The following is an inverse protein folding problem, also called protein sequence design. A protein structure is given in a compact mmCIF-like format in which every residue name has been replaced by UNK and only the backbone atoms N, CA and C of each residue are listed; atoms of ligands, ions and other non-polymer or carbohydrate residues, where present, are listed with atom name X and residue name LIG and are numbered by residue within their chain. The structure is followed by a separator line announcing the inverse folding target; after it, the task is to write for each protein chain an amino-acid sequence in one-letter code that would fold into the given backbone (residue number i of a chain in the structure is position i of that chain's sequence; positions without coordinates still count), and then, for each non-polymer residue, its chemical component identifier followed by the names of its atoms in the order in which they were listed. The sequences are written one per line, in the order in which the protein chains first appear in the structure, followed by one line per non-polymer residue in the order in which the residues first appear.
data_IF_226835220235
#
_entry.id   IF_226835220235
#
_cell.length_a   1.000
_cell.length_b   1.000
_cell.length_c   1.000
_cell.angle_alpha   90.00
_cell.angle_beta   90.00
_cell.angle_gamma   90.00
#
_symmetry.space_group_name_H-M   'P 1'
#
loop_
_entity.id
_entity.type
_entity.pdbx_description
1 polymer ?
#
# COMPACT_ATOMS: atom_id res chain seq x y z
N UNK A 1 -10.63 -2.77 7.01
CA UNK A 1 -11.11 -1.85 6.55
C UNK A 1 -10.20 -0.99 5.24
N UNK A 2 -11.02 -0.14 4.52
CA UNK A 2 -10.24 0.33 3.36
C UNK A 2 -9.54 1.27 3.76
N UNK A 3 -10.21 2.16 4.58
CA UNK A 3 -9.87 3.42 4.92
C UNK A 3 -8.70 3.65 5.03
N UNK A 4 -7.45 2.89 5.58
CA UNK A 4 -6.10 3.46 5.30
C UNK A 4 -5.46 2.79 4.09
N UNK A 5 -5.79 2.54 3.02
CA UNK A 5 -5.64 2.76 1.27
C UNK A 5 -5.13 3.64 1.00
N UNK A 6 -4.04 3.30 0.51
CA UNK A 6 -3.29 4.59 -0.57
C UNK A 6 -2.68 3.99 -1.59
N UNK A 7 -2.53 4.26 -2.70
CA UNK A 7 -1.79 4.14 -3.89
C UNK A 7 -0.20 4.71 -4.04
N UNK A 8 0.41 3.35 -4.25
CA UNK A 8 2.04 3.19 -4.33
C UNK A 8 2.60 4.40 -5.92
N UNK A 9 3.02 5.42 -5.61
CA UNK A 9 3.33 6.04 -6.54
C UNK A 9 4.46 5.66 -7.25
N UNK A 10 5.85 5.55 -5.92
CA UNK A 10 7.35 5.51 -6.13
C UNK A 10 7.63 4.82 -4.63
N UNK A 11 8.82 3.93 -5.11
CA UNK A 11 9.47 3.23 -3.87
C UNK A 11 8.89 1.57 -3.82
N UNK A 12 9.43 1.27 -2.84
CA UNK A 12 8.91 -0.32 -2.45
C UNK A 12 8.01 -0.10 -0.88
N UNK A 13 7.63 -0.94 -0.73
CA UNK A 13 6.67 -0.99 0.26
C UNK A 13 6.36 -2.86 1.03
N UNK A 14 6.61 -2.82 1.90
CA UNK A 14 5.93 -4.59 2.62
C UNK A 14 4.49 -4.64 3.60
N UNK A 15 3.92 -5.17 2.97
CA UNK A 15 2.82 -5.02 3.98
C UNK A 15 2.97 -6.91 4.59
N UNK A 16 2.02 -6.72 6.08
CA UNK A 16 2.39 -7.63 6.81
C UNK A 16 1.27 -8.87 7.07
N UNK A 17 0.03 -7.30 6.77
CA UNK A 17 -1.23 -8.34 6.19
C UNK A 17 -2.08 -7.73 4.68
N UNK A 18 -2.69 -8.08 4.51
CA UNK A 18 -3.06 -8.31 3.00
C UNK A 18 -4.55 -8.09 2.84
N UNK A 19 -4.65 -8.56 3.84
CA UNK A 19 -6.54 -9.20 4.08
C UNK A 19 -7.90 -7.98 3.92
N UNK A 20 -6.85 -6.59 3.81
CA UNK A 20 -8.03 -5.36 3.34
C UNK A 20 -7.82 -5.41 1.83
N UNK A 21 -7.22 -6.12 0.85
CA UNK A 21 -7.06 -5.59 -0.17
C UNK A 21 -7.21 -6.76 -1.03
N UNK A 22 -8.11 -6.80 -2.38
CA UNK A 22 -8.32 -7.78 -3.40
C UNK A 22 -7.07 -7.91 -3.98
N UNK A 23 -6.96 -8.90 -4.90
CA UNK A 23 -5.65 -9.16 -5.80
C UNK A 23 -5.31 -8.35 -6.88
N UNK A 24 -6.69 -7.98 -7.19
CA UNK A 24 -6.70 -6.56 -8.30
C UNK A 24 -6.23 -5.43 -7.92
N UNK A 25 -6.66 -5.04 -6.57
CA UNK A 25 -5.91 -3.98 -5.76
C UNK A 25 -4.70 -3.81 -5.47
N UNK A 26 -4.05 -4.77 -5.23
CA UNK A 26 -2.87 -5.06 -5.27
C UNK A 26 -1.73 -4.92 -6.48
N UNK A 27 -2.40 -5.34 -7.37
CA UNK A 27 -1.81 -5.19 -8.69
C UNK A 27 -2.01 -4.13 -9.26
N UNK A 28 -3.14 -2.76 -9.25
CA UNK A 28 -3.20 -1.40 -9.38
C UNK A 28 -2.69 -1.06 -8.29
N UNK A 29 -1.66 -1.43 -7.74
CA UNK A 29 -0.94 -0.71 -6.50
C UNK A 29 -1.01 0.17 -5.76
N UNK A 30 -2.07 -0.56 -5.18
CA UNK A 30 -2.67 0.11 -3.70
C UNK A 30 -2.36 -0.66 -2.68
N UNK A 31 -1.95 0.13 -1.52
CA UNK A 31 -1.46 -0.70 -0.17
C UNK A 31 -1.87 -0.02 0.76
N UNK A 32 -2.28 -0.83 1.85
CA UNK A 32 -2.41 -0.58 3.53
C UNK A 32 -1.60 0.30 4.02
N UNK A 33 -1.98 1.39 4.50
CA UNK A 33 -0.67 2.05 5.36
C UNK A 33 -0.70 1.88 6.73
N UNK A 34 -1.94 1.65 7.15
CA UNK A 34 -1.62 1.19 8.52
C UNK A 34 -0.96 0.09 8.87
N UNK A 35 -0.90 -1.26 7.45
CA UNK A 35 0.22 -2.34 7.95
C UNK A 35 1.13 -2.41 7.38
N UNK A 36 1.51 -1.58 6.39
CA UNK A 36 2.25 -1.69 5.03
C UNK A 36 3.56 -0.40 5.36
N UNK A 37 5.42 -1.09 5.63
CA UNK A 37 6.22 -0.66 6.12
C UNK A 37 6.85 -0.08 5.06
N UNK A 38 7.52 0.78 4.63
CA UNK A 38 8.57 1.19 3.27
C UNK A 38 9.57 0.56 3.65
N UNK A 39 10.37 -0.20 2.13
CA UNK A 39 11.40 -0.83 2.50
C UNK A 39 12.72 -0.09 1.90
N UNK A 40 11.99 0.81 1.03
CA UNK A 40 13.14 1.95 0.76
C UNK A 40 12.81 3.22 0.87
N UNK A 41 14.37 4.12 1.09
CA UNK A 41 13.64 5.80 1.07
C UNK A 41 13.16 6.35 0.20
N UNK A 42 11.96 7.45 -0.13
CA UNK A 42 11.48 7.98 -1.02
C UNK A 42 10.18 7.58 -1.30
N UNK A 43 10.02 6.78 -0.43
CA UNK A 43 8.38 5.75 -0.81
C UNK A 43 7.29 7.31 -0.75
N UNK A 44 6.76 7.15 -1.91
CA UNK A 44 5.41 8.40 -2.20
C UNK A 44 3.87 6.88 -2.20
N UNK A 45 3.47 7.68 -1.76
CA UNK A 45 1.79 7.23 -1.16
C UNK A 45 0.70 8.13 -1.08
N UNK A 46 0.05 7.98 -2.19
CA UNK A 46 -1.45 9.12 -2.56
C UNK A 46 -1.91 8.46 -1.88
N UNK A 47 -2.99 9.04 -1.09
CA UNK A 47 -4.19 8.91 -0.48
C UNK A 47 -5.36 9.68 -0.47
N UNK A 48 -6.29 9.28 -0.95
CA UNK A 48 -7.61 10.37 -1.64
C UNK A 48 -9.09 9.45 -0.94
#
# INVERSE_FOLDING_TARGET
CTACRGKLLSGKVTMDETEGLSDEEMEEGYVLNCVGHPVTEGVRIEIG
#
